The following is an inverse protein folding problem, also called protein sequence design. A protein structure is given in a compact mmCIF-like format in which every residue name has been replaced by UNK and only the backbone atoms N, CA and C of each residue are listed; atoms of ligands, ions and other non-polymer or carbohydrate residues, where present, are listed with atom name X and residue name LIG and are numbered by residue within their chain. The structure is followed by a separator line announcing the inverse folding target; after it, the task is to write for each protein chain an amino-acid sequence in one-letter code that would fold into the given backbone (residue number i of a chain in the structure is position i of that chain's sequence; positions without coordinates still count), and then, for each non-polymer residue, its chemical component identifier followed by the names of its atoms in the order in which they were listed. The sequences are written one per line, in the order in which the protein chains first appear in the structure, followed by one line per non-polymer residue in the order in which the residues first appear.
data_IF_193392026025
#
_entry.id   IF_193392026025
#
_cell.length_a   1.000
_cell.length_b   1.000
_cell.length_c   1.000
_cell.angle_alpha   90.00
_cell.angle_beta   90.00
_cell.angle_gamma   90.00
#
_symmetry.space_group_name_H-M   'P 1'
#
loop_
_entity.id
_entity.type
_entity.pdbx_description
1 polymer ?
#
# COMPACT_ATOMS: atom_id res chain seq x y z
N UNK A 1 -13.50 -10.44 -21.95
CA UNK A 1 -13.11 -10.70 -20.68
C UNK A 1 -12.43 -9.31 -20.49
N UNK A 2 -12.81 -8.88 -19.39
CA UNK A 2 -12.43 -7.54 -18.87
C UNK A 2 -11.03 -8.13 -17.88
N UNK A 3 -9.69 -8.05 -18.33
CA UNK A 3 -8.46 -8.42 -17.44
C UNK A 3 -8.16 -7.26 -15.92
N UNK A 4 -8.31 -8.02 -14.76
CA UNK A 4 -7.87 -7.18 -13.65
C UNK A 4 -6.08 -7.99 -13.12
N UNK A 5 -5.56 -6.99 -13.11
CA UNK A 5 -4.19 -7.05 -12.35
C UNK A 5 -4.16 -6.69 -10.77
N UNK A 6 -3.58 -7.46 -9.98
CA UNK A 6 -3.20 -7.53 -8.68
C UNK A 6 -2.02 -6.95 -8.74
N UNK A 7 -1.40 -5.85 -7.88
CA UNK A 7 0.03 -6.12 -7.71
C UNK A 7 0.16 -5.73 -6.31
N UNK A 8 0.76 -6.59 -5.04
CA UNK A 8 0.95 -6.36 -3.63
C UNK A 8 2.78 -5.31 -3.65
N UNK A 9 2.22 -4.84 -2.42
CA UNK A 9 3.26 -4.20 -2.06
C UNK A 9 3.01 -3.49 -0.61
N UNK A 10 3.86 -3.14 0.11
CA UNK A 10 4.20 -2.88 1.11
C UNK A 10 4.55 -1.20 1.31
N UNK A 11 3.69 -0.54 2.43
CA UNK A 11 4.84 1.18 2.65
C UNK A 11 5.63 0.94 3.66
N UNK A 12 6.77 0.85 3.87
CA UNK A 12 7.73 0.41 4.71
C UNK A 12 8.55 1.90 4.98
N UNK A 13 8.74 2.29 6.58
CA UNK A 13 9.35 2.90 7.20
C UNK A 13 10.85 3.11 6.43
N UNK A 14 10.79 4.50 6.08
CA UNK A 14 12.98 4.63 5.75
C UNK A 14 13.47 4.38 6.98
N UNK A 15 13.32 4.85 7.61
CA UNK A 15 13.90 4.95 9.21
C UNK A 15 13.94 3.29 9.79
N UNK A 16 15.35 3.37 10.17
CA UNK A 16 15.66 1.98 10.87
C UNK A 16 14.64 1.72 12.30
N UNK A 17 13.98 0.99 12.34
CA UNK A 17 12.79 0.80 13.33
C UNK A 17 12.23 -0.56 13.57
N UNK A 18 11.61 -0.88 14.87
CA UNK A 18 11.39 -2.49 15.02
C UNK A 18 10.24 -2.80 14.40
N UNK A 19 9.43 -1.66 13.34
CA UNK A 19 8.34 -2.19 12.90
C UNK A 19 8.51 -1.37 11.63
N UNK A 20 9.37 -1.95 10.69
CA UNK A 20 9.98 -1.37 9.47
C UNK A 20 8.57 -1.28 8.36
N UNK A 21 7.54 -2.23 8.39
CA UNK A 21 6.32 -2.15 7.79
C UNK A 21 5.43 -1.68 8.33
N UNK A 22 4.85 -0.67 8.18
CA UNK A 22 3.70 0.22 8.06
C UNK A 22 2.52 -0.10 7.67
N UNK A 23 2.44 -0.55 6.30
CA UNK A 23 0.96 -1.07 6.10
C UNK A 23 1.38 -1.90 4.76
N UNK A 24 0.12 -2.90 4.67
CA UNK A 24 0.45 -3.97 3.29
C UNK A 24 -0.70 -3.45 2.38
N UNK A 25 -0.55 -3.14 1.45
CA UNK A 25 -0.94 -2.81 0.08
C UNK A 25 -1.34 -3.47 -1.47
N UNK A 26 -2.72 -2.92 -1.58
CA UNK A 26 -2.88 -3.71 -3.00
C UNK A 26 -3.30 -2.79 -4.32
N UNK A 27 -2.63 -2.86 -5.49
CA UNK A 27 -2.81 -2.12 -6.46
C UNK A 27 -3.18 -2.92 -7.51
N UNK A 28 -4.75 -2.67 -7.85
CA UNK A 28 -5.59 -3.50 -8.20
C UNK A 28 -5.97 -2.08 -9.92
N UNK A 29 -5.62 -2.68 -11.10
CA UNK A 29 -5.85 -2.23 -12.14
C UNK A 29 -6.43 -3.15 -13.29
N UNK A 30 -7.77 -2.28 -14.04
CA UNK A 30 -8.58 -3.17 -15.20
C UNK A 30 -8.61 -2.13 -16.38
N UNK A 31 -8.35 -3.11 -17.06
CA UNK A 31 -8.62 -3.22 -18.57
C UNK A 31 -9.19 -1.60 -19.24
N UNK A 32 -10.04 -1.37 -18.21
CA UNK A 32 -10.87 -0.24 -19.08
C UNK A 32 -10.01 0.94 -17.95
N UNK A 33 -9.07 1.21 -17.50
CA UNK A 33 -8.30 1.86 -16.66
C UNK A 33 -8.46 2.58 -15.12
N UNK A 34 -9.45 1.85 -14.91
CA UNK A 34 -9.59 1.83 -13.23
C UNK A 34 -8.97 1.54 -12.26
N UNK A 35 -8.37 2.59 -11.63
CA UNK A 35 -7.32 1.88 -10.68
C UNK A 35 -7.70 2.29 -9.17
N UNK A 36 -7.46 0.83 -8.11
CA UNK A 36 -7.48 1.32 -6.82
C UNK A 36 -6.38 0.60 -6.19
N UNK A 37 -6.17 1.05 -5.31
CA UNK A 37 -5.26 1.27 -4.19
C UNK A 37 -6.01 0.99 -3.03
N UNK A 38 -6.10 -0.18 -2.14
CA UNK A 38 -5.99 -1.18 -0.58
C UNK A 38 -5.07 -1.14 0.06
N UNK A 39 -5.24 -0.40 1.00
CA UNK A 39 -4.41 -0.10 2.18
C UNK A 39 -4.71 -0.70 3.61
N UNK A 40 -3.96 -1.68 3.92
CA UNK A 40 -4.51 -2.42 5.40
C UNK A 40 -3.18 -2.00 6.35
N UNK A 41 -3.51 -1.34 7.61
CA UNK A 41 -3.24 -1.24 8.30
C UNK A 41 -2.96 -1.87 9.83
N UNK A 42 -2.48 -2.27 11.06
CA UNK A 42 -2.98 -1.40 12.54
C UNK A 42 -2.84 0.24 12.51
N UNK A 43 -4.39 0.04 13.39
CA UNK A 43 -4.08 1.51 13.77
C UNK A 43 -3.25 1.88 15.53
N UNK A 44 -2.66 2.79 15.77
CA UNK A 44 -2.34 2.61 17.12
C UNK A 44 -2.92 1.93 18.33
N UNK A 45 -4.17 1.84 18.39
CA UNK A 45 -4.99 0.76 19.20
C UNK A 45 -4.80 -0.77 18.98
N UNK A 46 -4.29 -1.22 17.75
CA UNK A 46 -4.40 -2.30 17.71
C UNK A 46 -5.36 -2.53 16.79
N UNK A 47 -6.79 -1.85 16.27
CA UNK A 47 -7.32 -2.29 15.23
C UNK A 47 -7.23 -2.33 13.82
N UNK A 48 -8.08 -2.91 13.13
CA UNK A 48 -7.40 -2.65 11.70
C UNK A 48 -8.29 -1.32 11.21
N UNK A 49 -7.39 -1.16 10.48
CA UNK A 49 -7.87 0.28 9.40
C UNK A 49 -7.58 0.36 7.98
N UNK A 50 -8.60 0.33 7.15
CA UNK A 50 -8.50 0.60 6.01
C UNK A 50 -8.52 1.44 4.85
N UNK A 51 -7.69 1.58 4.15
CA UNK A 51 -7.82 2.91 3.13
C UNK A 51 -7.91 2.61 1.57
N UNK A 52 -8.45 3.52 0.64
CA UNK A 52 -8.43 3.45 -0.44
C UNK A 52 -7.69 4.93 -1.17
N UNK A 53 -7.25 4.38 -2.11
CA UNK A 53 -6.32 5.90 -3.16
C UNK A 53 -7.08 5.15 -4.59
N UNK A 54 -6.10 6.05 -5.43
CA UNK A 54 -6.48 6.05 -6.81
C UNK A 54 -4.78 5.70 -7.16
N UNK A 55 -4.11 5.37 -6.67
CA UNK A 55 -2.42 5.29 -6.90
C UNK A 55 -1.80 4.84 -5.85
N UNK A 56 -0.18 3.83 -6.13
CA UNK A 56 0.48 4.00 -4.95
C UNK A 56 1.04 5.24 -4.33
N UNK A 57 1.63 6.24 -5.71
CA UNK A 57 1.95 7.05 -5.31
C UNK A 57 0.97 8.20 -4.24
N UNK A 58 -0.30 7.98 -4.39
CA UNK A 58 -1.18 9.33 -3.53
C UNK A 58 -1.04 8.26 -2.18
N UNK A 59 -1.45 6.94 -2.08
CA UNK A 59 -1.58 6.08 -0.96
C UNK A 59 -0.09 6.45 0.03
N UNK A 60 1.10 6.32 -0.62
CA UNK A 60 2.44 6.76 -0.13
C UNK A 60 2.35 8.07 0.49
N UNK A 61 1.71 9.43 -0.31
CA UNK A 61 1.90 10.73 0.01
C UNK A 61 0.57 10.68 1.53
N UNK A 62 -0.55 10.35 1.25
CA UNK A 62 -1.64 10.15 1.93
C UNK A 62 -0.87 9.44 3.38
N UNK A 63 -0.33 8.57 3.49
CA UNK A 63 0.45 8.06 4.72
C UNK A 63 1.70 7.97 5.42
N UNK A 64 2.28 8.89 4.40
CA UNK A 64 3.98 9.36 4.76
C UNK A 64 3.72 11.19 5.61
N UNK A 65 2.74 11.31 5.68
CA UNK A 65 2.83 12.81 7.03
C UNK A 65 3.33 12.59 8.26
N UNK A 66 3.15 11.37 9.10
CA UNK A 66 3.11 11.14 10.10
C UNK A 66 4.84 10.23 10.63
N UNK A 67 5.24 9.47 9.13
CA UNK A 67 6.45 8.74 9.12
C UNK A 67 6.51 8.85 8.02
N UNK A 68 7.93 8.77 7.52
CA UNK A 68 8.45 9.10 6.25
C UNK A 68 8.80 7.84 5.69
N UNK A 69 7.85 7.04 4.41
CA UNK A 69 7.77 5.95 4.11
C UNK A 69 7.95 6.23 2.69
N UNK A 70 8.63 4.55 2.19
CA UNK A 70 8.49 4.33 0.84
C UNK A 70 7.93 3.22 0.44
N UNK A 71 7.27 3.28 -1.18
CA UNK A 71 7.09 1.91 -1.72
C UNK A 71 7.88 0.71 -1.72
N UNK A 72 7.72 -0.70 -1.44
CA UNK A 72 8.27 -2.00 -1.38
C UNK A 72 7.58 -2.63 -2.10
N UNK A 73 7.98 -2.87 -3.71
CA UNK A 73 7.09 -3.71 -4.32
C UNK A 73 7.69 -5.06 -3.44
N UNK A 74 6.29 -6.24 -3.75
CA UNK A 74 6.80 -7.11 -3.48
C UNK A 74 7.16 -8.36 -4.93
N UNK A 75 8.57 -8.93 -5.17
CA UNK A 75 9.06 -9.43 -6.26
C UNK A 75 8.04 -10.80 -6.26
N UNK A 76 7.67 -10.82 -7.36
CA UNK A 76 6.92 -12.29 -8.36
C UNK A 76 7.90 -13.54 -7.79
N UNK A 77 8.89 -13.34 -7.17
CA UNK A 77 9.57 -14.62 -7.29
C UNK A 77 9.02 -15.72 -5.63
N UNK A 78 8.20 -15.92 -5.74
CA UNK A 78 8.25 -17.69 -5.32
C UNK A 78 7.85 -18.62 -6.27
#
# INVERSE_FOLDING_TARGET
MNTMEIVPFMLTSTEDTTNRVYAACMWITTDNGDSEVVVFRRGTDGLPMLGLSDSPERALRLHSMVTPLRIEWCDNTN
#
